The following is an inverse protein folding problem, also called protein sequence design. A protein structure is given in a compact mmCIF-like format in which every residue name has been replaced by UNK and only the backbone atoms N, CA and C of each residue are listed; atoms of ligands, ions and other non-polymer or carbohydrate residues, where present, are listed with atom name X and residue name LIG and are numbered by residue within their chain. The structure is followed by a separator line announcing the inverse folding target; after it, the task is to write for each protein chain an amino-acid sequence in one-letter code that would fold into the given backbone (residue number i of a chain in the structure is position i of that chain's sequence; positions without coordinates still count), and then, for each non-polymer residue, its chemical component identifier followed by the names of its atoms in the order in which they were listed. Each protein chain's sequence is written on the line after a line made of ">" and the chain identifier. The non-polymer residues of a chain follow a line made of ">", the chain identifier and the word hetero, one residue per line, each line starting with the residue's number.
data_IF_914726670547
#
_entry.id   IF_914726670547
#
_cell.length_a   1.000
_cell.length_b   1.000
_cell.length_c   1.000
_cell.angle_alpha   90.00
_cell.angle_beta   90.00
_cell.angle_gamma   90.00
#
_symmetry.space_group_name_H-M   'P 1'
#
loop_
_entity.id
_entity.type
_entity.pdbx_description
1 polymer ?
#
# COMPACT_ATOMS: atom_id res chain seq x y z
N UNK A 1 -86.81 2.64 62.82
CA UNK A 1 -84.96 2.78 63.48
C UNK A 1 -84.67 1.84 61.94
N UNK A 2 -85.04 3.30 60.95
CA UNK A 2 -84.87 2.62 59.30
C UNK A 2 -84.32 3.70 58.21
N UNK A 3 -83.08 4.52 59.20
CA UNK A 3 -83.08 5.83 57.85
C UNK A 3 -81.57 6.25 58.10
N UNK A 4 -81.01 5.55 58.85
CA UNK A 4 -79.26 5.19 58.51
C UNK A 4 -78.67 4.48 57.84
N UNK A 5 -79.50 3.50 57.58
CA UNK A 5 -78.23 2.45 56.19
C UNK A 5 -77.72 2.86 54.95
N UNK A 6 -78.76 3.85 54.52
CA UNK A 6 -79.28 4.81 53.40
C UNK A 6 -77.93 5.57 53.01
N UNK A 7 -76.90 6.13 53.95
CA UNK A 7 -76.47 7.60 53.98
C UNK A 7 -74.89 7.09 53.40
N UNK A 8 -74.46 5.87 54.33
CA UNK A 8 -73.17 5.11 54.20
C UNK A 8 -72.98 4.67 52.93
N UNK A 9 -74.07 4.22 52.15
CA UNK A 9 -73.66 3.17 51.28
C UNK A 9 -73.18 3.94 49.95
N UNK A 10 -73.73 5.48 50.19
CA UNK A 10 -73.50 6.04 48.86
C UNK A 10 -72.58 7.17 48.79
N UNK A 11 -71.87 7.69 50.06
CA UNK A 11 -70.39 8.19 50.35
C UNK A 11 -69.06 7.30 49.92
N UNK A 12 -69.20 5.64 49.73
CA UNK A 12 -68.42 4.71 49.25
C UNK A 12 -68.60 4.76 48.29
N UNK A 13 -69.43 5.00 47.19
CA UNK A 13 -69.63 5.06 45.69
C UNK A 13 -68.93 6.64 45.04
N UNK A 14 -68.56 7.53 46.14
CA UNK A 14 -68.15 8.68 45.15
C UNK A 14 -66.80 8.67 45.52
N UNK A 15 -66.02 7.97 45.91
CA UNK A 15 -64.07 7.95 45.73
C UNK A 15 -63.50 7.17 45.11
N UNK A 16 -64.36 5.98 44.98
CA UNK A 16 -63.87 5.18 43.89
C UNK A 16 -64.25 5.85 42.22
N UNK A 17 -64.30 7.24 41.84
CA UNK A 17 -64.71 7.43 40.59
C UNK A 17 -63.76 8.28 40.50
N UNK A 18 -62.89 8.83 41.29
CA UNK A 18 -62.16 9.76 41.29
C UNK A 18 -60.48 9.39 40.77
N UNK A 19 -60.36 8.66 41.72
CA UNK A 19 -58.97 7.82 41.04
C UNK A 19 -58.76 7.16 39.85
N UNK A 20 -59.95 6.69 39.30
CA UNK A 20 -59.78 5.72 38.02
C UNK A 20 -59.71 7.20 36.69
N UNK A 21 -60.25 8.47 37.02
CA UNK A 21 -60.84 9.39 36.35
C UNK A 21 -59.33 10.01 35.38
N UNK A 22 -58.29 10.22 36.69
CA UNK A 22 -56.96 10.59 36.20
C UNK A 22 -56.12 9.73 35.73
N UNK A 23 -56.05 8.41 35.84
CA UNK A 23 -55.29 7.51 34.66
C UNK A 23 -55.87 7.53 33.80
N UNK A 24 -57.03 7.28 33.57
CA UNK A 24 -58.12 7.89 32.04
C UNK A 24 -57.85 8.42 30.92
N UNK A 25 -57.50 9.61 31.67
CA UNK A 25 -57.95 11.39 31.17
C UNK A 25 -55.60 11.45 31.00
N UNK A 26 -54.86 11.02 31.45
CA UNK A 26 -53.66 11.22 31.65
C UNK A 26 -53.15 9.97 30.10
N UNK A 27 -53.65 8.99 30.49
CA UNK A 27 -53.77 7.91 28.95
C UNK A 27 -53.95 8.11 27.87
N UNK A 28 -55.26 8.82 27.72
CA UNK A 28 -55.47 9.11 26.52
C UNK A 28 -55.00 10.02 25.27
N UNK A 29 -53.73 10.03 25.59
CA UNK A 29 -52.47 10.77 24.44
C UNK A 29 -52.46 9.45 23.84
N UNK A 30 -52.25 7.95 24.51
CA UNK A 30 -51.82 6.88 23.89
C UNK A 30 -52.47 6.29 22.79
N UNK A 31 -52.63 7.13 21.10
CA UNK A 31 -53.63 6.72 20.39
C UNK A 31 -52.97 5.48 19.39
N UNK A 32 -53.34 4.88 18.33
CA UNK A 32 -52.68 3.67 17.91
C UNK A 32 -51.69 4.29 17.48
N UNK A 33 -51.03 5.35 17.11
CA UNK A 33 -49.71 5.85 16.68
C UNK A 33 -48.63 6.07 17.95
N UNK A 34 -49.13 6.42 18.94
CA UNK A 34 -47.94 6.17 20.54
C UNK A 34 -46.98 5.58 20.44
N UNK A 35 -47.31 4.21 19.96
CA UNK A 35 -46.18 3.18 20.21
C UNK A 35 -45.48 3.26 18.74
N UNK A 36 -45.66 3.79 17.50
CA UNK A 36 -45.02 4.22 16.42
C UNK A 36 -43.57 5.02 17.08
N UNK A 37 -44.78 6.45 17.53
CA UNK A 37 -43.31 7.62 18.45
C UNK A 37 -42.62 7.00 19.09
N UNK A 38 -43.23 6.41 20.01
CA UNK A 38 -41.91 5.51 21.32
C UNK A 38 -40.69 4.75 20.67
N UNK A 39 -41.33 3.97 19.08
CA UNK A 39 -40.36 3.30 18.87
C UNK A 39 -39.38 4.54 17.80
N UNK A 40 -39.83 5.05 17.33
CA UNK A 40 -39.35 6.53 16.48
C UNK A 40 -38.03 6.96 17.24
N UNK A 41 -38.41 7.42 18.03
CA UNK A 41 -37.59 8.00 19.41
C UNK A 41 -36.41 7.12 20.12
N UNK A 42 -37.09 5.84 20.17
CA UNK A 42 -35.98 4.66 20.52
C UNK A 42 -35.07 4.94 19.56
N UNK A 43 -34.87 4.47 18.39
CA UNK A 43 -34.50 4.22 16.70
C UNK A 43 -33.21 5.78 16.85
N UNK A 44 -34.17 6.68 17.38
CA UNK A 44 -33.02 8.26 16.73
C UNK A 44 -32.33 8.01 18.00
N UNK A 45 -32.46 7.81 19.30
CA UNK A 45 -31.36 7.55 20.42
C UNK A 45 -30.64 6.88 20.01
N UNK A 46 -30.53 5.92 19.51
CA UNK A 46 -29.78 4.43 19.09
C UNK A 46 -28.97 5.46 18.00
N UNK A 47 -29.38 5.67 17.42
CA UNK A 47 -28.55 6.17 16.07
C UNK A 47 -27.81 7.41 16.67
N UNK A 48 -27.83 7.82 17.79
CA UNK A 48 -27.20 9.30 17.86
C UNK A 48 -25.97 8.58 18.90
N UNK A 49 -26.47 7.62 19.82
CA UNK A 49 -25.36 6.56 20.41
C UNK A 49 -24.45 6.24 19.62
N UNK A 50 -24.67 5.48 18.39
CA UNK A 50 -23.94 4.95 17.57
C UNK A 50 -23.01 6.10 16.54
N UNK A 51 -23.58 7.22 16.56
CA UNK A 51 -22.67 8.20 15.32
C UNK A 51 -21.94 8.70 16.68
N UNK A 52 -22.19 8.98 18.05
CA UNK A 52 -20.71 9.48 18.90
C UNK A 52 -19.88 8.01 19.43
N UNK A 53 -20.12 7.38 19.66
CA UNK A 53 -19.23 5.81 19.24
C UNK A 53 -18.44 5.76 17.55
N UNK A 54 -18.77 6.24 17.04
CA UNK A 54 -18.37 6.03 15.51
C UNK A 54 -17.11 7.41 15.68
N UNK A 55 -17.87 8.70 15.69
CA UNK A 55 -17.04 9.89 15.94
C UNK A 55 -15.72 9.03 17.40
N UNK A 56 -16.01 8.92 18.49
CA UNK A 56 -14.62 8.79 19.28
C UNK A 56 -13.83 7.61 18.61
N UNK A 57 -14.64 6.71 17.72
CA UNK A 57 -13.33 5.85 16.81
C UNK A 57 -12.80 6.52 16.25
N UNK A 58 -13.02 7.06 15.32
CA UNK A 58 -12.20 7.97 14.28
C UNK A 58 -11.70 8.77 14.24
N UNK A 59 -11.56 9.51 15.83
CA UNK A 59 -10.57 10.03 16.79
C UNK A 59 -9.50 9.44 17.23
N UNK A 60 -10.07 8.00 17.50
CA UNK A 60 -8.42 7.13 18.21
C UNK A 60 -7.80 6.53 17.13
N UNK A 61 -8.02 6.83 15.86
CA UNK A 61 -6.97 6.24 15.20
C UNK A 61 -6.05 7.54 14.79
N UNK A 62 -4.85 6.82 15.39
CA UNK A 62 -3.73 7.26 14.89
C UNK A 62 -2.70 7.08 13.78
N UNK A 63 -2.49 8.21 13.26
CA UNK A 63 -1.39 7.40 11.44
C UNK A 63 -0.31 7.38 12.10
N UNK A 64 0.54 7.90 13.13
CA UNK A 64 1.67 7.61 13.45
C UNK A 64 1.73 6.26 13.93
N UNK A 65 0.83 5.42 14.93
CA UNK A 65 0.97 4.17 15.26
C UNK A 65 0.81 3.04 14.51
N UNK A 66 0.62 3.36 13.08
CA UNK A 66 0.40 2.23 11.86
C UNK A 66 1.46 1.31 11.12
N UNK A 67 2.80 1.73 11.57
CA UNK A 67 3.94 1.01 11.48
C UNK A 67 4.23 0.12 12.54
N UNK A 68 3.54 0.03 13.90
CA UNK A 68 3.84 -0.53 14.61
C UNK A 68 2.60 -1.78 14.62
N UNK A 69 2.01 -1.79 13.93
CA UNK A 69 0.39 -2.42 14.24
C UNK A 69 0.70 -3.56 13.32
N UNK A 70 -0.02 -4.80 13.97
CA UNK A 70 -0.03 -5.97 13.05
C UNK A 70 -0.72 -5.75 11.84
N UNK A 71 -0.98 -6.48 10.72
CA UNK A 71 -1.60 -6.27 9.53
C UNK A 71 -2.79 -6.70 9.70
N UNK A 72 -3.53 -7.05 10.53
CA UNK A 72 -4.65 -8.01 10.87
C UNK A 72 -5.21 -6.44 11.37
N UNK A 73 -4.76 -6.18 12.21
CA UNK A 73 -5.20 -5.22 13.23
C UNK A 73 -5.37 -3.86 12.19
N UNK A 74 -4.82 -3.71 11.31
CA UNK A 74 -4.59 -2.47 10.63
C UNK A 74 -6.15 -2.66 9.38
N UNK A 75 -6.01 -4.05 9.25
CA UNK A 75 -7.06 -4.20 7.88
C UNK A 75 -8.72 -3.90 8.27
N UNK A 76 -8.63 -4.63 10.00
CA UNK A 76 -10.02 -4.42 10.58
C UNK A 76 -10.43 -2.96 10.84
N UNK A 77 -9.00 -2.53 11.64
CA UNK A 77 -9.84 -0.91 11.42
C UNK A 77 -9.66 -0.12 10.63
N UNK A 78 -9.38 -0.52 9.29
CA UNK A 78 -9.84 0.36 8.07
C UNK A 78 -10.67 0.38 7.76
N UNK A 79 -11.25 -1.25 7.40
CA UNK A 79 -12.77 -1.57 7.18
C UNK A 79 -13.60 -1.33 7.88
N UNK A 80 -13.50 -1.09 9.50
CA UNK A 80 -14.44 0.02 10.13
C UNK A 80 -14.55 0.82 10.18
N UNK A 81 -12.98 1.80 9.81
CA UNK A 81 -13.20 3.40 9.31
C UNK A 81 -13.80 3.84 7.55
N UNK A 82 -13.54 2.64 7.13
CA UNK A 82 -14.43 2.62 5.70
C UNK A 82 -15.73 2.84 6.03
N UNK A 83 -16.57 2.11 6.51
CA UNK A 83 -17.92 1.73 7.11
C UNK A 83 -18.59 3.23 7.57
N UNK A 84 -17.71 3.72 8.77
CA UNK A 84 -18.18 4.94 9.08
C UNK A 84 -18.20 6.40 8.16
N UNK A 85 -17.19 6.08 7.53
CA UNK A 85 -16.78 7.23 6.47
C UNK A 85 -17.86 7.42 4.84
N UNK A 86 -18.38 5.94 4.97
CA UNK A 86 -19.42 5.44 3.78
C UNK A 86 -20.97 5.85 4.22
N UNK A 87 -20.89 5.66 5.75
CA UNK A 87 -22.23 6.10 6.00
C UNK A 87 -22.60 7.35 6.44
N UNK A 88 -21.42 8.05 7.00
CA UNK A 88 -21.19 9.47 7.34
C UNK A 88 -20.00 10.67 6.74
N UNK A 89 -20.40 10.71 5.69
CA UNK A 89 -18.95 11.20 4.78
C UNK A 89 -19.06 12.63 5.39
N UNK A 90 -18.61 12.77 6.41
CA UNK A 90 -17.67 14.40 6.98
C UNK A 90 -16.08 14.37 6.36
N UNK A 91 -15.71 15.79 6.42
CA UNK A 91 -14.58 15.92 5.85
C UNK A 91 -13.65 15.22 6.73
N UNK A 92 -13.63 15.02 7.70
CA UNK A 92 -12.83 14.53 8.63
C UNK A 92 -12.63 12.88 8.42
N UNK A 93 -14.10 12.29 8.20
CA UNK A 93 -13.76 10.94 8.51
C UNK A 93 -13.57 10.44 7.13
N UNK A 94 -13.70 11.32 6.00
CA UNK A 94 -13.14 11.06 4.58
C UNK A 94 -11.51 10.93 5.00
N UNK A 95 -10.91 11.95 5.89
CA UNK A 95 -9.54 12.30 5.15
C UNK A 95 -8.74 11.10 6.59
N UNK A 96 -9.58 10.69 7.46
CA UNK A 96 -9.15 9.63 8.07
C UNK A 96 -8.65 8.21 6.87
N UNK A 97 -9.93 8.18 6.08
CA UNK A 97 -9.52 7.02 5.45
C UNK A 97 -8.56 7.38 4.40
N UNK A 98 -8.85 8.57 3.81
CA UNK A 98 -7.82 8.71 2.45
C UNK A 98 -6.28 8.49 3.51
N UNK A 99 -6.22 9.39 4.53
CA UNK A 99 -4.93 8.98 5.35
C UNK A 99 -4.58 7.39 5.07
N UNK A 100 -5.10 6.89 5.96
CA UNK A 100 -4.88 4.70 5.95
C UNK A 100 -5.20 4.64 4.38
N UNK A 101 -5.16 4.95 3.66
CA UNK A 101 -5.23 4.58 2.18
C UNK A 101 -3.92 4.39 2.07
N UNK A 102 -3.55 6.04 1.83
CA UNK A 102 -1.94 6.55 1.55
C UNK A 102 -1.05 6.05 2.38
N UNK A 103 -1.49 5.19 3.33
CA UNK A 103 -0.14 4.33 4.03
C UNK A 103 -0.51 2.74 3.42
N UNK A 104 -1.55 2.59 3.34
CA UNK A 104 -1.41 1.38 2.71
C UNK A 104 -0.91 1.29 1.33
N UNK A 105 -0.94 2.44 0.15
CA UNK A 105 -0.66 2.37 -0.74
C UNK A 105 1.08 1.99 -0.88
N UNK A 106 1.55 2.89 0.26
CA UNK A 106 2.94 3.45 0.32
C UNK A 106 3.56 2.13 0.87
N UNK A 107 3.12 1.31 1.56
CA UNK A 107 3.69 0.09 2.41
C UNK A 107 3.31 -0.86 0.94
N UNK A 108 2.31 -1.26 0.10
CA UNK A 108 2.41 -2.01 -1.39
C UNK A 108 3.65 -1.50 -2.12
N UNK A 109 4.47 -0.49 -2.21
CA UNK A 109 4.93 0.20 -3.19
C UNK A 109 6.16 -0.20 -2.98
N UNK A 110 6.39 0.20 -1.45
CA UNK A 110 7.70 -0.69 -0.36
C UNK A 110 7.86 -2.24 -0.71
N UNK A 111 6.91 -2.83 -0.59
CA UNK A 111 6.73 -4.06 -0.77
C UNK A 111 7.33 -4.66 -2.31
N UNK A 112 6.32 -4.30 -2.97
CA UNK A 112 6.80 -4.01 -4.63
C UNK A 112 8.30 -3.92 -4.69
N UNK A 113 8.67 -3.09 -4.08
CA UNK A 113 10.22 -2.65 -4.35
C UNK A 113 11.11 -3.43 -3.66
N UNK A 114 10.65 -3.80 -2.78
CA UNK A 114 11.93 -5.03 -1.96
C UNK A 114 11.53 -6.48 -2.94
N UNK A 115 10.37 -6.93 -3.47
CA UNK A 115 9.99 -8.22 -4.27
C UNK A 115 10.60 -8.01 -5.48
N UNK A 116 10.93 -6.62 -5.98
CA UNK A 116 11.41 -6.66 -7.25
C UNK A 116 13.54 -6.48 -6.72
N UNK A 117 13.69 -5.60 -6.16
CA UNK A 117 14.91 -5.90 -5.57
C UNK A 117 15.51 -7.57 -5.32
N UNK A 118 14.71 -8.53 -4.14
CA UNK A 118 15.00 -9.37 -4.53
C UNK A 118 14.48 -10.72 -5.50
N UNK A 119 13.71 -10.43 -6.02
CA UNK A 119 13.98 -11.26 -7.72
C UNK A 119 15.35 -10.86 -8.16
N UNK A 120 15.82 -9.89 -8.49
CA UNK A 120 16.96 -9.58 -8.87
C UNK A 120 18.30 -9.90 -8.66
N UNK A 121 18.03 -10.49 -6.88
CA UNK A 121 18.99 -10.42 -6.21
C UNK A 121 19.02 -12.39 -6.59
N UNK A 122 17.92 -12.75 -6.38
CA UNK A 122 17.71 -14.24 -6.37
C UNK A 122 16.90 -14.65 -7.96
N UNK A 123 17.99 -14.73 -9.20
CA UNK A 123 17.58 -15.09 -10.21
C UNK A 123 16.45 -16.28 -10.03
N UNK A 124 16.20 -17.34 -9.52
CA UNK A 124 15.25 -18.88 -9.46
C UNK A 124 13.71 -17.97 -8.86
N UNK A 125 13.53 -17.12 -8.87
CA UNK A 125 12.16 -16.50 -8.41
C UNK A 125 11.72 -16.04 -9.55
N UNK A 126 12.42 -15.62 -10.80
CA UNK A 126 11.90 -14.79 -11.82
C UNK A 126 10.20 -15.56 -12.77
N UNK A 127 9.70 -14.98 -12.79
CA UNK A 127 8.62 -14.91 -13.30
C UNK A 127 8.70 -15.03 -14.81
N UNK A 128 8.13 -15.75 -15.48
CA UNK A 128 8.38 -15.73 -17.03
C UNK A 128 7.43 -14.05 -17.65
N UNK A 129 7.74 -13.25 -18.58
CA UNK A 129 7.60 -11.89 -18.41
C UNK A 129 6.21 -12.12 -19.31
N UNK A 130 4.98 -11.39 -18.94
CA UNK A 130 3.82 -11.93 -19.70
C UNK A 130 4.22 -10.19 -20.64
N UNK A 131 4.28 -10.50 -21.85
CA UNK A 131 4.34 -9.34 -23.11
C UNK A 131 2.99 -8.52 -22.73
N UNK A 132 4.19 -7.28 -22.49
CA UNK A 132 2.80 -5.85 -22.45
C UNK A 132 2.77 -5.35 -23.68
N UNK A 133 1.35 -4.94 -23.98
CA UNK A 133 0.89 -4.70 -25.50
C UNK A 133 1.65 -3.25 -25.82
N UNK A 134 2.05 -2.98 -27.27
CA UNK A 134 2.83 -2.31 -27.79
C UNK A 134 2.34 -1.03 -27.87
N UNK A 135 1.27 -0.38 -27.32
CA UNK A 135 0.21 0.54 -28.19
C UNK A 135 0.22 2.13 -26.78
N UNK A 136 0.45 3.37 -27.57
CA UNK A 136 0.21 4.38 -26.54
C UNK A 136 1.12 4.68 -25.35
N UNK A 137 1.86 5.69 -25.88
CA UNK A 137 2.83 6.41 -24.96
C UNK A 137 3.81 7.47 -25.51
N UNK A 138 3.86 8.13 -26.59
CA UNK A 138 4.94 8.89 -26.77
C UNK A 138 5.14 10.45 -26.28
N UNK A 139 4.56 10.82 -25.86
CA UNK A 139 5.20 11.94 -24.83
C UNK A 139 5.52 11.38 -23.71
N UNK A 140 5.29 10.33 -22.86
CA UNK A 140 5.51 9.36 -22.14
C UNK A 140 7.14 8.74 -22.01
N UNK A 141 7.15 8.71 -23.35
CA UNK A 141 8.33 7.54 -23.76
C UNK A 141 9.79 8.92 -23.94
N UNK A 142 9.47 9.70 -24.91
CA UNK A 142 10.51 10.87 -24.89
C UNK A 142 11.31 11.29 -23.28
N UNK A 143 9.84 11.19 -21.93
CA UNK A 143 9.87 11.97 -20.99
C UNK A 143 10.70 11.13 -20.33
N UNK A 144 11.15 9.86 -20.26
CA UNK A 144 11.40 8.41 -19.90
C UNK A 144 12.86 8.65 -20.38
N UNK A 145 12.74 8.75 -21.88
CA UNK A 145 14.35 8.51 -22.15
C UNK A 145 15.08 9.83 -22.06
N UNK A 146 14.72 10.94 -21.90
CA UNK A 146 15.74 12.40 -21.53
C UNK A 146 15.64 12.23 -19.98
N UNK A 147 14.98 11.16 -18.72
CA UNK A 147 15.36 10.73 -17.68
C UNK A 147 16.07 10.15 -17.70
N UNK A 148 16.51 9.25 -18.82
CA UNK A 148 17.20 8.26 -18.74
C UNK A 148 18.57 8.61 -19.50
N UNK A 149 18.41 9.04 -20.27
CA UNK A 149 20.01 9.83 -20.89
C UNK A 149 20.13 11.37 -19.82
N UNK A 150 20.16 11.58 -18.90
CA UNK A 150 20.48 12.88 -17.66
C UNK A 150 20.78 11.79 -16.56
N UNK A 151 20.16 10.85 -16.55
CA UNK A 151 21.02 9.69 -15.39
C UNK A 151 22.44 9.51 -15.54
N UNK A 152 22.27 8.69 -16.63
CA UNK A 152 23.62 8.07 -16.83
C UNK A 152 24.45 9.00 -17.39
N UNK A 153 23.86 10.44 -18.47
CA UNK A 153 24.91 11.27 -18.91
C UNK A 153 25.48 11.84 -16.96
N UNK A 154 24.76 12.16 -16.04
CA UNK A 154 25.40 12.47 -14.56
C UNK A 154 26.10 11.58 -13.76
N UNK A 155 25.83 10.08 -14.60
CA UNK A 155 26.60 8.88 -13.44
C UNK A 155 27.66 8.64 -14.19
N UNK A 156 27.98 8.75 -15.88
CA UNK A 156 29.23 8.34 -16.70
C UNK A 156 30.43 7.95 -15.92
N UNK A 157 30.74 9.03 -14.86
CA UNK A 157 31.99 8.85 -14.39
C UNK A 157 32.38 8.09 -12.79
N UNK A 158 30.91 7.77 -12.13
CA UNK A 158 30.99 7.09 -10.91
C UNK A 158 30.04 5.67 -11.37
N UNK A 159 29.72 5.11 -12.67
CA UNK A 159 28.71 4.05 -12.70
C UNK A 159 29.46 3.68 -13.57
N UNK A 160 29.74 2.01 -13.55
CA UNK A 160 30.29 1.00 -14.74
C UNK A 160 29.26 -0.32 -14.49
N UNK A 161 29.69 -0.78 -15.48
CA UNK A 161 29.26 -2.42 -15.43
C UNK A 161 30.21 -3.27 -15.54
N UNK A 162 30.46 -4.30 -15.26
CA UNK A 162 31.06 -5.96 -15.26
C UNK A 162 29.76 -6.57 -15.84
N UNK A 163 30.53 -7.54 -16.57
CA UNK A 163 29.39 -8.96 -17.27
C UNK A 163 30.38 -9.80 -16.97
N UNK A 164 30.30 -10.84 -16.58
CA UNK A 164 30.86 -12.17 -16.13
C UNK A 164 30.50 -12.83 -17.13
N UNK A 165 30.88 -13.41 -17.95
CA UNK A 165 30.53 -14.64 -19.13
C UNK A 165 31.39 -16.02 -19.17
N UNK A 166 31.48 -16.89 -19.75
CA UNK A 166 32.21 -18.12 -19.90
C UNK A 166 31.78 -18.20 -21.60
N UNK A 167 32.85 -18.74 -21.55
CA UNK A 167 33.36 -19.70 -23.46
C UNK A 167 32.64 -20.98 -23.64
N UNK A 168 31.96 -21.61 -23.28
CA UNK A 168 31.16 -22.37 -23.22
C UNK A 168 29.89 -22.10 -23.24
N UNK A 169 29.37 -20.86 -23.06
CA UNK A 169 28.73 -20.25 -23.56
C UNK A 169 28.34 -18.75 -24.47
N UNK A 170 29.58 -18.93 -25.29
CA UNK A 170 30.45 -17.45 -26.21
C UNK A 170 29.04 -17.41 -26.91
N UNK A 171 28.15 -17.79 -27.86
CA UNK A 171 27.04 -17.16 -28.29
C UNK A 171 25.96 -16.10 -27.55
N UNK A 172 25.92 -16.22 -26.52
CA UNK A 172 25.16 -15.44 -25.42
C UNK A 172 26.14 -14.22 -24.83
N UNK A 173 27.07 -14.18 -24.68
CA UNK A 173 28.29 -13.44 -24.85
C UNK A 173 27.98 -12.86 -25.57
N UNK A 174 28.67 -13.00 -26.70
CA UNK A 174 28.62 -11.90 -27.94
C UNK A 174 27.68 -11.43 -28.24
N UNK A 175 26.10 -12.01 -27.81
CA UNK A 175 24.87 -10.87 -27.90
C UNK A 175 24.84 -10.46 -27.14
N UNK A 176 25.50 -10.31 -25.86
CA UNK A 176 25.34 -9.58 -24.58
C UNK A 176 26.03 -8.75 -24.71
N UNK A 177 27.58 -8.70 -25.54
CA UNK A 177 28.57 -7.86 -26.12
C UNK A 177 28.19 -6.55 -26.74
N UNK A 178 27.46 -6.80 -27.76
CA UNK A 178 26.69 -5.87 -28.70
C UNK A 178 26.06 -4.85 -27.72
N UNK A 179 25.25 -5.48 -26.96
CA UNK A 179 24.06 -4.85 -26.14
C UNK A 179 24.53 -3.89 -25.08
N UNK A 180 25.88 -4.14 -24.55
CA UNK A 180 26.21 -3.66 -24.06
C UNK A 180 27.75 -2.38 -24.36
N UNK A 181 28.35 -2.95 -25.60
CA UNK A 181 29.05 -1.65 -26.61
C UNK A 181 27.92 -0.90 -26.86
N UNK A 182 26.90 -0.69 -27.19
CA UNK A 182 25.81 0.20 -27.38
C UNK A 182 25.51 1.08 -26.47
N UNK A 183 25.41 0.73 -25.07
CA UNK A 183 25.31 1.43 -23.96
C UNK A 183 26.97 2.59 -23.87
N UNK A 184 27.99 1.61 -23.79
CA UNK A 184 28.65 2.68 -24.41
C UNK A 184 28.93 3.73 -24.91
N UNK A 185 28.60 3.43 -26.35
CA UNK A 185 28.88 4.18 -26.98
C UNK A 185 27.70 5.64 -27.25
N UNK A 186 26.82 5.13 -26.21
CA UNK A 186 25.43 6.22 -26.21
C UNK A 186 25.59 6.89 -25.27
N UNK A 187 26.65 6.38 -23.62
CA UNK A 187 26.70 7.31 -22.53
C UNK A 187 27.72 7.52 -22.18
N UNK A 188 28.79 6.71 -22.58
CA UNK A 188 30.26 6.94 -22.12
C UNK A 188 30.52 6.07 -20.72
N UNK A 189 30.14 5.15 -20.81
CA UNK A 189 30.06 4.32 -19.14
C UNK A 189 30.87 3.11 -20.03
N UNK A 190 31.80 3.33 -18.59
CA UNK A 190 33.01 1.97 -18.83
C UNK A 190 32.13 0.76 -18.58
N UNK A 191 32.84 -0.43 -19.32
CA UNK A 191 32.22 -1.84 -19.17
C UNK A 191 33.24 -2.68 -18.87
N UNK A 192 33.40 -3.51 -18.02
CA UNK A 192 34.60 -4.73 -18.20
C UNK A 192 33.75 -5.85 -17.96
N UNK A 193 34.76 -6.93 -18.91
CA UNK A 193 34.25 -8.23 -19.28
C UNK A 193 34.94 -8.92 -18.08
N UNK A 194 34.63 -9.92 -17.79
CA UNK A 194 35.25 -11.20 -16.99
C UNK A 194 34.73 -12.82 -16.96
N UNK A 195 36.11 -13.26 -17.66
CA UNK A 195 35.92 -14.37 -17.80
C UNK A 195 35.85 -15.41 -17.07
N UNK A 196 34.82 -16.08 -16.59
CA UNK A 196 34.62 -16.76 -15.71
C UNK A 196 35.20 -18.36 -15.27
N UNK A 197 35.88 -18.88 -17.17
CA UNK A 197 36.48 -20.05 -16.87
C UNK A 197 37.92 -19.74 -16.93
N UNK A 198 38.59 -18.56 -16.27
CA UNK A 198 40.11 -18.01 -16.06
C UNK A 198 39.72 -17.74 -14.38
N UNK A 199 38.78 -17.08 -14.52
CA UNK A 199 38.29 -16.83 -12.57
C UNK A 199 37.19 -17.50 -12.40
N UNK A 200 37.42 -18.68 -11.91
CA UNK A 200 36.17 -19.41 -11.34
C UNK A 200 35.91 -19.38 -9.84
N UNK A 201 36.62 -18.54 -9.23
CA UNK A 201 36.35 -17.99 -8.04
C UNK A 201 35.36 -16.93 -7.83
N UNK A 202 35.02 -15.98 -8.98
CA UNK A 202 34.24 -15.22 -9.17
C UNK A 202 32.64 -15.93 -9.51
N UNK A 203 32.68 -16.65 -9.67
CA UNK A 203 31.16 -17.60 -9.54
C UNK A 203 30.62 -17.84 -8.06
N UNK A 204 31.26 -18.23 -7.38
CA UNK A 204 31.32 -18.42 -5.97
C UNK A 204 31.23 -17.02 -5.25
N UNK A 205 31.97 -16.13 -5.13
CA UNK A 205 32.43 -15.07 -5.08
C UNK A 205 30.59 -13.66 -5.02
N UNK A 206 30.42 -13.90 -6.51
CA UNK A 206 29.00 -13.42 -7.08
C UNK A 206 27.55 -14.39 -6.72
N UNK A 207 27.93 -15.28 -6.33
CA UNK A 207 26.84 -16.55 -6.54
C UNK A 207 26.18 -16.88 -7.74
N UNK A 208 26.98 -16.53 -9.00
CA UNK A 208 26.67 -16.54 -10.42
C UNK A 208 26.09 -18.26 -10.48
N UNK A 209 24.59 -17.88 -11.51
CA UNK A 209 23.87 -18.84 -11.31
C UNK A 209 23.96 -19.70 -13.09
N UNK A 210 23.61 -18.37 -13.83
CA UNK A 210 24.53 -18.91 -15.55
C UNK A 210 25.60 -17.81 -16.07
N UNK A 211 25.91 -17.71 -17.40
CA UNK A 211 26.27 -16.66 -18.09
C UNK A 211 25.78 -16.73 -19.40
N UNK A 212 25.54 -15.27 -20.11
CA UNK A 212 26.19 -14.19 -19.02
C UNK A 212 25.36 -13.22 -18.00
N UNK A 213 26.20 -12.85 -16.72
CA UNK A 213 25.41 -12.28 -15.98
C UNK A 213 26.09 -10.71 -15.84
N UNK A 214 25.22 -9.82 -15.56
CA UNK A 214 25.86 -8.30 -15.17
C UNK A 214 24.97 -7.83 -14.39
N UNK A 215 26.42 -6.80 -13.73
CA UNK A 215 26.63 -6.02 -12.63
C UNK A 215 26.79 -5.10 -12.86
N UNK A 216 26.01 -3.62 -12.13
CA UNK A 216 26.71 -2.82 -11.88
C UNK A 216 27.39 -2.29 -10.93
N UNK A 217 29.02 -1.60 -10.97
CA UNK A 217 29.40 -1.38 -10.12
C UNK A 217 28.89 0.47 -9.62
N UNK A 218 28.55 1.28 -8.80
CA UNK A 218 28.63 2.39 -8.49
C UNK A 218 29.92 3.12 -7.00
N UNK A 219 29.98 3.75 -7.42
CA UNK A 219 31.12 4.88 -6.75
C UNK A 219 30.20 6.04 -5.41
N UNK A 220 30.14 5.15 -4.18
CA UNK A 220 29.18 6.32 -3.55
C UNK A 220 30.11 7.68 -3.04
N UNK A 221 29.31 8.63 -2.34
CA UNK A 221 30.36 10.16 -1.59
C UNK A 221 31.26 9.79 -0.73
N UNK A 222 31.22 8.53 -0.06
CA UNK A 222 32.14 7.94 0.64
C UNK A 222 33.93 7.34 0.00
N UNK A 223 33.64 6.77 -1.67
CA UNK A 223 34.43 6.35 -2.35
C UNK A 223 34.54 4.91 -2.17
N UNK A 224 33.01 4.58 -1.61
CA UNK A 224 33.18 2.51 -1.76
C UNK A 224 32.37 2.12 -2.70
N UNK A 225 32.95 1.38 -3.25
CA UNK A 225 32.08 0.68 -4.52
C UNK A 225 30.93 -0.20 -4.15
N UNK A 226 30.05 0.15 -4.38
CA UNK A 226 28.70 -0.74 -4.00
C UNK A 226 28.56 -1.15 -5.51
N UNK A 227 28.34 -3.23 -5.62
CA UNK A 227 27.90 -3.62 -6.64
C UNK A 227 26.30 -4.15 -6.60
N UNK A 228 25.39 -4.15 -7.67
CA UNK A 228 24.39 -4.55 -7.78
C UNK A 228 24.19 -5.15 -9.02
N UNK A 229 23.48 -6.97 -9.00
CA UNK A 229 23.44 -7.39 -10.18
C UNK A 229 21.91 -7.05 -10.78
N UNK A 230 22.40 -6.79 -12.22
CA UNK A 230 21.19 -6.09 -13.07
C UNK A 230 20.41 -6.96 -13.88
N UNK A 231 21.21 -7.67 -14.13
CA UNK A 231 20.60 -9.29 -14.86
C UNK A 231 21.23 -10.51 -14.80
N UNK A 232 20.59 -11.95 -14.38
CA UNK A 232 21.25 -13.06 -15.03
C UNK A 232 20.91 -13.25 -16.39
N UNK A 233 21.57 -13.91 -17.18
CA UNK A 233 21.14 -14.18 -18.38
C UNK A 233 21.49 -12.98 -19.27
N UNK A 234 21.14 -13.02 -20.84
CA UNK A 234 20.90 -12.30 -21.74
C UNK A 234 19.51 -11.06 -21.15
N UNK A 235 20.32 -10.10 -21.77
CA UNK A 235 19.14 -8.56 -21.48
C UNK A 235 19.13 -7.94 -22.82
N UNK A 236 18.34 -7.01 -22.68
CA UNK A 236 18.05 -5.74 -23.54
C UNK A 236 18.38 -4.83 -23.00
N UNK A 237 19.01 -3.55 -23.91
CA UNK A 237 19.16 -2.48 -23.42
C UNK A 237 18.20 -1.59 -22.64
N UNK A 238 17.18 -2.04 -22.64
CA UNK A 238 15.67 -1.00 -22.23
C UNK A 238 15.70 -1.81 -20.96
N UNK A 239 16.10 -2.93 -20.82
CA UNK A 239 15.67 -3.65 -19.82
C UNK A 239 17.31 -3.49 -18.52
N UNK A 240 17.99 -3.56 -19.16
CA UNK A 240 19.55 -2.97 -18.05
C UNK A 240 19.16 -2.07 -17.88
N UNK A 241 19.08 -0.60 -19.08
CA UNK A 241 18.61 0.39 -18.07
C UNK A 241 17.96 0.99 -17.15
N UNK A 242 16.93 0.28 -16.73
CA UNK A 242 15.93 -0.01 -16.48
C UNK A 242 15.71 -0.25 -15.31
N UNK A 243 16.33 -1.16 -15.11
CA UNK A 243 16.83 -2.15 -13.93
C UNK A 243 18.58 -1.20 -13.23
N UNK A 244 19.18 -0.86 -13.92
CA UNK A 244 20.04 0.04 -13.54
C UNK A 244 19.29 1.35 -12.59
N UNK A 245 18.89 2.12 -13.40
CA UNK A 245 18.16 3.27 -12.22
C UNK A 245 17.13 3.05 -11.05
N UNK A 246 16.56 1.60 -11.50
CA UNK A 246 15.57 0.71 -10.15
C UNK A 246 16.22 0.89 -9.12
N UNK A 247 17.75 0.13 -9.31
CA UNK A 247 18.11 -0.16 -8.03
C UNK A 247 19.39 0.99 -7.69
N UNK A 248 19.90 1.52 -7.99
CA UNK A 248 19.88 3.08 -7.89
C UNK A 248 19.24 3.66 -7.54
N UNK A 249 17.94 4.02 -7.78
CA UNK A 249 17.12 4.99 -6.71
C UNK A 249 16.52 4.42 -5.50
N UNK A 250 16.28 2.97 -5.41
CA UNK A 250 15.49 2.13 -4.47
C UNK A 250 16.77 1.42 -3.39
N UNK A 251 18.12 0.83 -3.81
CA UNK A 251 18.78 0.17 -3.46
C UNK A 251 19.92 0.79 -2.75
N UNK A 252 20.23 1.97 -3.32
CA UNK A 252 21.55 2.87 -3.25
C UNK A 252 21.20 4.00 -2.30
N UNK A 253 20.52 4.67 -2.87
CA UNK A 253 19.95 6.20 -2.15
C UNK A 253 19.09 6.13 -0.79
N UNK A 254 18.63 4.51 -0.55
CA UNK A 254 18.74 4.07 1.30
C UNK A 254 19.80 3.73 1.40
N UNK A 255 20.58 3.96 1.21
CA UNK A 255 21.76 3.34 2.27
C UNK A 255 23.22 4.54 2.37
N UNK A 256 22.72 5.33 1.45
CA UNK A 256 23.24 6.88 1.53
C UNK A 256 22.45 7.57 2.17
N UNK A 257 21.23 7.69 2.50
CA UNK A 257 20.39 8.37 3.34
C UNK A 257 20.84 8.29 5.11
#
# INVERSE_FOLDING_TARGET
>A
MTFYSNLILITLLASSQVYAANEFFETGKEGWFYYKEAQKKKKEEEKEKQKKSDQEFMKSISINSFSSMQAKEFSETFARAKEIAIMNPTKENVQVVQMMNKWQMDQSEKFARVWAINMLENPNLEYPDIAKDKYGRSAQFHQKEKEMDDFFSKHKNDLGYVVFYSMQNKMAYKRQEIVFNALNEKYGITIEYVNTDEQPEMIKKFKLVTTPESFFIYKNSKGEAIWMRVKSGLATQEEITKNTMFLFENAIMEKDK
#
